data_IF_771666949468
#
_entry.id   IF_771666949468
#
_cell.length_a   1.000
_cell.length_b   1.000
_cell.length_c   1.000
_cell.angle_alpha   90.00
_cell.angle_beta   90.00
_cell.angle_gamma   90.00
#
_symmetry.space_group_name_H-M   'P 1'
#
loop_
_entity.id
_entity.type
_entity.pdbx_description
1 polymer ?
#
# COMPACT_ATOMS: atom_id res chain seq x y z
N UNK A 1 14.14 -42.21 -45.14
CA UNK A 1 15.79 -42.51 -44.64
C UNK A 1 15.94 -42.96 -43.54
N UNK A 2 17.03 -43.91 -43.82
CA UNK A 2 17.38 -44.47 -43.09
C UNK A 2 17.08 -45.13 -41.51
N UNK A 3 17.04 -46.55 -40.93
CA UNK A 3 16.98 -47.08 -39.63
C UNK A 3 18.26 -47.32 -39.14
N UNK A 4 18.50 -47.13 -38.17
CA UNK A 4 20.04 -48.06 -37.29
C UNK A 4 19.63 -47.97 -36.07
N UNK A 5 19.82 -48.28 -35.06
CA UNK A 5 20.10 -49.88 -34.27
C UNK A 5 21.08 -49.00 -33.43
N UNK A 6 21.09 -50.12 -32.25
CA UNK A 6 21.76 -51.02 -31.14
C UNK A 6 21.53 -50.36 -30.21
N UNK A 7 20.94 -51.11 -28.81
CA UNK A 7 21.27 -52.64 -28.52
C UNK A 7 23.15 -52.31 -27.77
N UNK A 8 23.22 -52.21 -26.21
CA UNK A 8 22.76 -53.69 -25.67
C UNK A 8 23.24 -53.35 -23.79
N UNK A 9 22.38 -53.52 -23.05
CA UNK A 9 22.20 -54.36 -22.09
C UNK A 9 23.15 -54.13 -21.14
N UNK A 10 22.73 -54.58 -19.76
CA UNK A 10 22.33 -55.46 -18.93
C UNK A 10 21.57 -55.12 -17.59
N UNK A 11 20.91 -55.93 -17.22
CA UNK A 11 19.85 -56.17 -15.86
C UNK A 11 20.66 -55.89 -14.78
N UNK A 12 20.63 -56.07 -13.04
CA UNK A 12 19.57 -56.85 -12.22
C UNK A 12 20.05 -56.11 -10.99
N UNK A 13 18.40 -56.35 -10.18
CA UNK A 13 17.99 -56.67 -8.82
C UNK A 13 18.46 -55.51 -8.13
N UNK A 14 17.10 -55.15 -7.02
CA UNK A 14 17.40 -54.88 -5.50
C UNK A 14 17.92 -56.18 -4.78
N UNK A 15 18.39 -55.30 -3.47
CA UNK A 15 16.85 -55.53 -2.81
C UNK A 15 17.07 -54.47 -1.58
N UNK A 16 16.13 -54.41 -0.69
CA UNK A 16 15.51 -54.09 0.57
C UNK A 16 16.37 -54.67 1.62
N UNK A 17 16.25 -54.23 2.73
CA UNK A 17 16.01 -54.61 4.39
C UNK A 17 16.12 -53.58 5.86
N UNK A 18 15.73 -53.29 6.47
CA UNK A 18 15.28 -53.46 7.58
C UNK A 18 15.43 -52.24 8.40
N UNK A 19 14.46 -52.06 9.44
CA UNK A 19 14.73 -51.62 10.77
C UNK A 19 15.19 -52.26 12.11
N UNK A 20 16.23 -51.42 12.40
CA UNK A 20 16.98 -51.62 14.04
C UNK A 20 15.88 -50.30 14.78
N UNK A 21 15.38 -50.53 15.90
CA UNK A 21 15.72 -49.58 17.29
C UNK A 21 16.71 -50.00 18.03
N UNK A 22 17.33 -49.09 18.94
CA UNK A 22 18.46 -48.98 19.82
C UNK A 22 18.30 -46.93 20.39
N UNK A 23 17.79 -47.62 21.77
CA UNK A 23 17.77 -46.25 22.37
C UNK A 23 19.44 -45.79 22.90
N UNK A 24 19.81 -44.59 22.73
CA UNK A 24 20.34 -43.99 23.43
C UNK A 24 20.40 -42.47 23.91
N UNK A 25 19.98 -42.19 25.27
CA UNK A 25 20.18 -40.72 25.40
C UNK A 25 21.07 -39.90 25.37
N UNK A 26 20.80 -38.89 24.29
CA UNK A 26 21.89 -37.84 24.36
C UNK A 26 20.90 -36.80 23.94
N UNK A 27 21.17 -35.58 24.23
CA UNK A 27 20.38 -33.95 24.31
C UNK A 27 20.38 -33.79 22.82
N UNK A 28 19.53 -33.14 22.17
CA UNK A 28 19.22 -32.46 20.81
C UNK A 28 20.07 -31.30 20.36
N UNK A 29 21.52 -31.37 19.49
CA UNK A 29 22.10 -30.46 19.03
C UNK A 29 20.90 -29.66 18.35
N UNK A 30 21.70 -28.65 18.43
CA UNK A 30 20.26 -27.40 17.79
C UNK A 30 20.72 -27.08 16.21
N UNK A 31 20.32 -28.18 15.38
CA UNK A 31 20.17 -28.06 13.97
C UNK A 31 19.17 -26.72 13.83
N UNK A 32 20.28 -25.96 12.81
CA UNK A 32 20.05 -24.58 12.07
C UNK A 32 19.98 -24.76 10.55
N UNK A 33 18.41 -25.28 10.16
CA UNK A 33 17.76 -25.68 8.66
C UNK A 33 18.37 -23.98 8.38
N UNK A 34 19.52 -23.75 7.41
CA UNK A 34 19.66 -22.41 6.61
C UNK A 34 19.24 -22.62 5.24
N UNK A 35 17.95 -22.00 4.94
CA UNK A 35 17.27 -21.94 3.50
C UNK A 35 18.15 -21.63 2.56
N UNK A 36 19.14 -21.53 2.14
CA UNK A 36 19.67 -20.88 0.83
C UNK A 36 19.00 -21.22 -0.61
N UNK A 37 18.77 -20.47 -1.39
CA UNK A 37 18.47 -21.36 -2.62
C UNK A 37 19.66 -21.53 -3.30
N UNK A 38 20.21 -22.68 -3.48
CA UNK A 38 20.66 -23.44 -4.85
C UNK A 38 21.43 -24.03 -3.87
N UNK A 39 21.99 -25.20 -4.33
CA UNK A 39 23.10 -26.38 -3.28
C UNK A 39 23.41 -26.46 -2.10
N UNK A 40 22.85 -27.83 -2.20
CA UNK A 40 23.33 -28.76 -0.72
C UNK A 40 24.95 -29.20 -0.48
N UNK A 41 25.56 -28.51 0.13
CA UNK A 41 27.12 -28.95 1.26
C UNK A 41 26.70 -28.79 2.96
N UNK A 42 26.84 -30.35 3.07
CA UNK A 42 27.19 -30.76 4.43
C UNK A 42 28.30 -30.72 4.86
N UNK A 43 28.87 -29.30 5.54
CA UNK A 43 30.36 -29.47 6.34
C UNK A 43 29.88 -29.43 7.83
N UNK A 44 30.49 -30.78 8.41
CA UNK A 44 30.94 -30.96 9.74
C UNK A 44 32.18 -29.99 10.19
N UNK A 45 31.61 -29.09 11.07
CA UNK A 45 33.41 -28.63 11.98
C UNK A 45 33.76 -29.39 12.91
N UNK A 46 34.81 -30.27 12.99
CA UNK A 46 35.80 -31.13 14.55
C UNK A 46 36.65 -29.95 14.74
N UNK A 47 36.62 -29.68 15.95
CA UNK A 47 37.50 -29.29 17.12
C UNK A 47 38.78 -30.08 16.95
N UNK A 48 40.27 -28.80 15.94
CA UNK A 48 41.62 -29.36 16.44
C UNK A 48 42.27 -28.67 15.49
N UNK A 49 43.07 -28.37 15.83
CA UNK A 49 44.47 -27.62 15.17
C UNK A 49 44.97 -26.49 14.38
N UNK A 50 45.88 -25.72 15.20
CA UNK A 50 46.41 -25.11 14.95
C UNK A 50 47.58 -24.82 13.55
N UNK A 51 47.13 -24.02 12.61
CA UNK A 51 48.33 -23.67 11.65
C UNK A 51 48.17 -22.74 10.93
N UNK A 52 48.83 -21.70 11.07
CA UNK A 52 48.93 -20.30 9.76
C UNK A 52 49.28 -20.79 8.25
N UNK A 53 48.29 -20.68 7.16
CA UNK A 53 48.71 -20.27 5.69
C UNK A 53 47.76 -19.49 5.36
N UNK A 54 48.82 -18.29 4.77
CA UNK A 54 48.03 -17.53 4.31
C UNK A 54 47.22 -17.92 2.70
N UNK A 55 45.79 -17.22 2.74
CA UNK A 55 45.18 -17.89 1.86
C UNK A 55 44.23 -16.46 1.43
N UNK A 56 44.57 -15.75 0.57
CA UNK A 56 44.05 -14.81 -0.66
C UNK A 56 42.07 -14.70 -0.53
N UNK A 57 42.23 -13.03 -0.49
CA UNK A 57 41.81 -12.21 -0.78
C UNK A 57 40.19 -13.45 -1.21
N UNK A 58 38.71 -13.20 -1.01
CA UNK A 58 37.09 -12.93 -1.24
C UNK A 58 36.81 -12.41 -0.26
N UNK A 59 36.18 -10.94 -0.91
CA UNK A 59 35.63 -10.04 -0.45
C UNK A 59 34.18 -10.84 -0.34
N UNK A 60 33.15 -11.16 0.72
CA UNK A 60 31.45 -11.02 0.44
C UNK A 60 31.00 -9.77 1.32
N UNK A 61 30.60 -9.22 0.30
CA UNK A 61 29.38 -8.52 0.72
C UNK A 61 27.66 -9.00 1.32
N UNK A 62 27.53 -9.21 2.30
CA UNK A 62 26.03 -9.65 2.87
C UNK A 62 26.08 -9.74 4.49
N UNK A 63 25.07 -8.43 4.80
CA UNK A 63 25.22 -8.02 6.22
C UNK A 63 23.44 -9.04 6.10
N UNK A 64 23.75 -10.79 6.85
CA UNK A 64 22.35 -11.32 7.06
C UNK A 64 22.28 -10.84 8.62
N UNK A 65 20.87 -10.48 8.44
CA UNK A 65 20.02 -10.61 9.41
C UNK A 65 19.14 -11.70 10.14
N UNK A 66 19.68 -12.50 11.31
CA UNK A 66 18.51 -13.77 12.31
C UNK A 66 18.64 -13.29 13.19
N UNK A 67 16.92 -13.78 13.64
CA UNK A 67 16.08 -13.30 14.77
C UNK A 67 16.76 -14.58 15.39
N UNK A 68 16.95 -14.91 16.80
CA UNK A 68 16.83 -16.12 17.87
C UNK A 68 15.79 -15.73 18.91
N UNK A 69 15.03 -16.78 18.48
CA UNK A 69 13.77 -17.25 19.48
C UNK A 69 14.13 -17.73 20.63
N UNK A 70 15.07 -17.21 22.17
CA UNK A 70 14.42 -17.78 22.99
C UNK A 70 15.53 -16.87 24.24
N UNK A 71 16.21 -16.06 23.68
CA UNK A 71 16.71 -14.73 24.68
C UNK A 71 16.40 -13.33 24.77
N UNK A 72 15.76 -12.67 25.30
CA UNK A 72 15.71 -10.95 25.78
C UNK A 72 16.59 -10.69 26.21
N UNK A 73 17.15 -10.18 25.33
CA UNK A 73 18.48 -9.27 25.31
C UNK A 73 19.54 -9.16 23.94
N UNK A 74 18.99 -8.27 23.63
CA UNK A 74 20.53 -7.91 21.80
C UNK A 74 22.09 -7.41 22.50
N UNK A 75 22.57 -8.56 22.67
CA UNK A 75 24.39 -8.09 22.68
C UNK A 75 24.73 -7.56 21.16
N UNK A 76 24.96 -6.57 20.93
CA UNK A 76 25.85 -5.84 19.72
C UNK A 76 27.44 -6.04 20.22
N UNK A 77 28.33 -6.90 19.42
CA UNK A 77 29.14 -7.53 19.79
C UNK A 77 29.81 -5.62 18.56
N UNK A 78 30.79 -4.95 19.60
CA UNK A 78 31.23 -4.20 18.81
C UNK A 78 32.59 -4.38 19.16
N UNK A 79 33.66 -4.22 17.69
CA UNK A 79 34.81 -4.59 17.25
C UNK A 79 35.47 -3.06 18.08
N UNK A 80 36.06 -3.93 19.39
CA UNK A 80 37.65 -2.88 19.75
C UNK A 80 38.40 -3.10 19.19
N UNK A 81 39.07 -2.38 18.37
CA UNK A 81 40.08 -2.08 17.35
C UNK A 81 41.27 -1.07 17.92
N UNK A 82 42.16 -1.55 19.27
CA UNK A 82 43.21 -0.26 20.13
C UNK A 82 44.59 -1.07 18.38
N UNK A 83 44.72 -0.05 18.62
CA UNK A 83 46.27 0.37 17.80
C UNK A 83 46.71 1.94 17.40
N UNK A 84 47.64 1.79 18.54
CA UNK A 84 48.78 3.10 19.00
C UNK A 84 49.24 4.50 17.95
N UNK A 85 49.08 5.47 18.69
CA UNK A 85 49.43 6.68 18.10
C UNK A 85 51.13 6.50 17.69
N UNK A 86 51.39 6.94 16.58
CA UNK A 86 52.40 7.79 16.17
C UNK A 86 52.29 9.00 16.06
N UNK A 87 52.60 10.24 16.61
CA UNK A 87 52.27 11.72 16.63
C UNK A 87 53.00 12.18 15.55
N UNK A 88 52.72 13.10 14.38
CA UNK A 88 52.95 14.43 13.76
C UNK A 88 52.01 15.29 14.00
N UNK A 89 52.59 15.97 14.33
CA UNK A 89 51.27 17.31 14.36
C UNK A 89 51.14 18.32 13.28
N UNK A 90 49.93 18.28 12.42
CA UNK A 90 49.61 19.42 11.88
C UNK A 90 48.43 20.00 12.25
N UNK A 91 48.53 21.52 13.34
CA UNK A 91 47.76 22.33 13.58
C UNK A 91 47.55 23.05 12.54
N UNK A 92 46.21 22.43 11.74
CA UNK A 92 45.50 23.22 10.87
C UNK A 92 43.88 22.61 10.19
N UNK A 93 42.71 22.64 10.71
CA UNK A 93 41.65 22.99 9.66
C UNK A 93 40.76 21.96 10.59
N UNK A 94 40.17 22.63 12.31
CA UNK A 94 38.54 22.13 12.71
C UNK A 94 37.90 23.00 12.01
N UNK A 95 37.82 24.23 11.28
CA UNK A 95 36.64 25.17 10.80
C UNK A 95 35.89 24.26 9.68
N UNK A 96 36.52 23.75 9.12
CA UNK A 96 35.44 22.61 7.76
C UNK A 96 35.06 21.63 8.42
N UNK A 97 35.69 20.58 9.22
CA UNK A 97 34.64 19.20 10.30
C UNK A 97 33.43 20.28 10.78
N UNK A 98 33.13 21.20 11.44
CA UNK A 98 32.06 21.73 11.73
C UNK A 98 30.48 21.95 10.50
N UNK A 99 31.04 22.49 9.50
CA UNK A 99 30.31 22.88 8.62
C UNK A 99 29.75 21.95 8.13
N UNK A 100 30.42 20.45 7.22
CA UNK A 100 30.43 19.19 7.01
C UNK A 100 29.30 18.45 7.62
N UNK A 101 29.58 18.32 8.95
CA UNK A 101 28.90 17.97 10.58
C UNK A 101 27.38 18.50 10.43
N UNK A 102 26.99 19.50 10.39
CA UNK A 102 26.17 20.79 10.60
C UNK A 102 24.92 20.50 8.96
N UNK A 103 25.86 20.16 7.80
CA UNK A 103 24.95 20.03 6.98
C UNK A 103 24.73 18.92 6.23
N UNK A 104 25.31 17.82 6.94
CA UNK A 104 24.75 16.70 6.69
C UNK A 104 23.78 16.17 8.04
N UNK A 105 23.49 16.78 8.91
CA UNK A 105 22.91 16.52 10.02
C UNK A 105 21.32 16.98 9.47
N UNK A 106 21.32 18.63 8.72
CA UNK A 106 20.26 18.83 8.09
C UNK A 106 19.59 18.34 7.04
N UNK A 107 20.58 18.08 6.39
CA UNK A 107 20.16 16.98 5.00
C UNK A 107 19.68 15.54 5.49
N UNK A 108 20.02 15.10 6.63
CA UNK A 108 18.94 13.96 7.24
C UNK A 108 17.60 14.39 7.82
N UNK A 109 17.70 15.26 8.16
CA UNK A 109 16.60 15.99 8.57
C UNK A 109 15.42 15.94 7.50
N UNK A 110 15.84 16.64 6.79
CA UNK A 110 14.89 17.27 5.41
C UNK A 110 14.75 15.91 4.95
N UNK A 111 15.72 14.98 4.65
CA UNK A 111 15.11 13.83 3.93
C UNK A 111 13.89 12.94 4.75
N UNK A 112 14.53 13.31 6.14
CA UNK A 112 13.43 12.50 6.99
C UNK A 112 11.70 12.90 6.83
N UNK A 113 12.17 14.84 6.74
CA UNK A 113 10.99 15.24 6.57
C UNK A 113 9.95 15.09 5.37
N UNK A 114 11.08 15.27 3.68
CA UNK A 114 10.55 14.51 2.75
C UNK A 114 9.54 13.45 2.93
N UNK A 115 9.95 12.33 3.68
CA UNK A 115 9.45 10.78 3.70
C UNK A 115 8.55 10.89 4.80
N UNK A 116 8.50 11.50 5.28
CA UNK A 116 6.69 12.04 6.68
C UNK A 116 5.87 12.69 6.16
N UNK A 117 6.40 13.69 4.75
CA UNK A 117 5.51 14.67 4.16
C UNK A 117 4.72 13.54 3.09
N UNK A 118 4.76 12.44 3.11
CA UNK A 118 4.58 11.09 1.67
C UNK A 118 4.59 12.30 0.66
N UNK A 119 5.71 12.36 -0.14
CA UNK A 119 5.38 12.89 -1.08
C UNK A 119 4.62 12.93 -2.60
N UNK A 120 4.55 11.71 -2.66
CA UNK A 120 3.20 11.39 -3.84
C UNK A 120 2.02 11.97 -4.22
N UNK A 121 1.37 12.55 -2.02
CA UNK A 121 0.54 13.00 -1.68
C UNK A 121 0.54 14.32 -1.97
N UNK A 122 1.35 15.13 -1.63
CA UNK A 122 1.49 15.97 -1.56
C UNK A 122 2.17 16.61 -2.89
N UNK A 123 2.32 16.22 -4.16
CA UNK A 123 2.81 15.79 -5.84
C UNK A 123 1.09 16.51 -6.06
N UNK A 124 0.38 15.25 -5.46
CA UNK A 124 -1.03 15.21 -6.40
C UNK A 124 -2.08 16.33 -5.83
N UNK A 125 -1.67 16.65 -4.58
CA UNK A 125 -2.27 17.93 -4.03
C UNK A 125 -1.93 19.50 -5.13
N UNK A 126 -0.65 19.12 -4.93
CA UNK A 126 -0.55 20.50 -5.82
C UNK A 126 -0.98 20.52 -7.49
N UNK A 127 -0.95 19.17 -7.82
CA UNK A 127 -1.00 19.25 -9.60
C UNK A 127 -2.88 19.47 -9.69
N UNK A 128 -3.10 18.33 -8.57
CA UNK A 128 -5.19 18.63 -8.49
C UNK A 128 -5.08 19.90 -8.45
N UNK A 129 -4.77 20.97 -7.02
CA UNK A 129 -5.70 22.54 -6.73
C UNK A 129 -4.95 23.06 -7.86
N UNK A 130 -3.80 22.86 -8.41
CA UNK A 130 -3.51 23.82 -9.85
C UNK A 130 -4.19 23.59 -10.86
N UNK A 131 -4.30 22.02 -11.44
CA UNK A 131 -5.11 21.76 -12.28
C UNK A 131 -6.64 22.32 -12.47
N UNK A 132 -7.68 22.49 -11.20
CA UNK A 132 -8.69 23.43 -10.73
C UNK A 132 -8.39 24.50 -10.78
N UNK A 133 -7.76 25.13 -10.66
CA UNK A 133 -7.47 26.76 -10.57
C UNK A 133 -7.69 26.82 -11.93
N UNK A 134 -7.47 26.64 -13.08
CA UNK A 134 -7.08 27.18 -14.31
C UNK A 134 -8.52 26.72 -14.91
N UNK A 135 -9.75 26.00 -14.62
CA UNK A 135 -10.85 25.73 -15.14
C UNK A 135 -11.77 26.62 -15.18
N UNK A 136 -11.30 28.06 -14.51
CA UNK A 136 -12.28 29.52 -14.68
C UNK A 136 -11.60 30.25 -14.91
N UNK A 137 -10.65 30.08 -15.95
CA UNK A 137 -10.24 31.09 -16.84
C UNK A 137 -10.69 31.10 -18.35
N UNK A 138 -11.12 32.15 -18.80
CA UNK A 138 -11.34 32.23 -20.23
C UNK A 138 -10.72 32.33 -21.55
N UNK A 139 -9.59 33.45 -20.86
CA UNK A 139 -8.53 33.92 -21.94
C UNK A 139 -7.17 33.15 -20.86
N UNK A 140 -6.09 33.40 -22.01
CA UNK A 140 -4.85 33.46 -20.86
C UNK A 140 -4.73 34.84 -20.35
N UNK A 141 -4.94 36.09 -20.93
CA UNK A 141 -4.75 37.34 -20.27
C UNK A 141 -4.97 37.90 -18.83
N UNK A 142 -6.09 36.73 -18.58
CA UNK A 142 -6.34 36.42 -17.35
C UNK A 142 -5.42 35.61 -16.08
N UNK A 143 -4.10 35.39 -16.72
CA UNK A 143 -2.54 34.95 -15.96
C UNK A 143 -2.16 36.35 -15.10
N UNK A 144 -2.71 37.02 -14.00
CA UNK A 144 -1.89 37.79 -13.89
C UNK A 144 -1.34 37.85 -12.26
N UNK A 145 -0.68 38.41 -11.77
CA UNK A 145 0.47 37.90 -10.69
C UNK A 145 -0.96 37.87 -9.65
N UNK A 146 -1.93 38.59 -9.65
CA UNK A 146 -2.87 38.27 -8.69
C UNK A 146 -3.44 36.59 -8.37
N UNK A 147 -3.57 36.57 -9.72
CA UNK A 147 -4.04 34.91 -10.02
C UNK A 147 -3.00 33.80 -9.74
N UNK A 148 -1.44 34.12 -9.73
CA UNK A 148 -0.51 33.47 -9.22
C UNK A 148 -0.51 33.59 -7.70
N UNK A 149 -0.88 34.91 -6.78
CA UNK A 149 -0.85 34.93 -5.62
C UNK A 149 -2.27 34.35 -5.39
N UNK A 150 -3.17 33.84 -5.83
CA UNK A 150 -4.35 33.38 -5.23
C UNK A 150 -4.36 31.80 -5.33
N UNK A 151 -3.49 31.36 -6.47
CA UNK A 151 -2.98 29.96 -6.17
C UNK A 151 -1.72 29.75 -5.51
N UNK A 152 -1.51 30.44 -4.71
CA UNK A 152 -0.49 30.28 -3.87
C UNK A 152 -0.90 30.09 -2.33
N UNK A 153 -2.30 30.95 -2.28
CA UNK A 153 -2.90 31.06 -1.10
C UNK A 153 -3.33 30.07 -0.80
N UNK A 154 -4.07 28.97 -2.12
CA UNK A 154 -4.75 27.82 -2.44
C UNK A 154 -3.47 26.44 -1.88
N UNK A 155 -2.46 26.73 -2.62
CA UNK A 155 -1.96 25.69 -2.45
C UNK A 155 -0.79 25.35 -0.93
N UNK A 156 -0.34 26.34 -0.69
CA UNK A 156 0.06 26.38 0.45
C UNK A 156 -0.25 25.98 1.71
N UNK A 157 -1.78 26.17 2.03
CA UNK A 157 -2.08 25.75 3.46
C UNK A 157 -2.75 24.95 3.00
N UNK A 158 -3.11 23.76 2.04
CA UNK A 158 -3.00 22.92 1.33
C UNK A 158 -2.21 21.94 1.41
N UNK A 159 -1.26 22.50 1.54
CA UNK A 159 0.08 21.17 1.85
C UNK A 159 0.30 21.44 3.00
N UNK A 160 0.34 21.80 3.88
CA UNK A 160 0.40 21.87 4.97
C UNK A 160 -0.28 21.01 5.57
N UNK A 161 -2.10 21.67 4.83
CA UNK A 161 -2.90 20.40 5.58
C UNK A 161 -3.29 18.91 5.07
N UNK A 162 -1.92 18.93 4.28
CA UNK A 162 -1.94 17.37 3.47
C UNK A 162 -0.82 16.67 4.76
N UNK A 163 0.25 17.84 4.65
CA UNK A 163 0.94 17.41 6.06
C UNK A 163 0.31 16.64 6.96
N UNK A 164 -0.71 17.33 7.53
CA UNK A 164 -0.99 17.47 8.70
C UNK A 164 -1.49 15.82 8.67
N UNK A 165 -2.76 15.57 7.85
CA UNK A 165 -3.24 14.19 7.36
C UNK A 165 -2.70 13.07 7.38
N UNK A 166 -1.39 12.84 6.49
CA UNK A 166 -0.71 12.21 6.29
C UNK A 166 0.42 11.88 7.90
N UNK A 167 0.62 13.24 8.64
CA UNK A 167 1.20 13.34 10.03
C UNK A 167 0.77 12.49 11.06
N UNK A 168 -0.61 12.82 10.87
CA UNK A 168 -1.88 12.70 11.75
C UNK A 168 -2.12 10.67 11.67
N UNK A 169 -1.96 10.31 10.34
CA UNK A 169 -1.79 9.01 10.50
C UNK A 169 -0.70 8.00 10.76
N UNK A 170 0.25 8.39 10.14
CA UNK A 170 1.82 8.29 10.53
C UNK A 170 2.03 7.72 12.53
N UNK A 171 1.16 8.90 13.22
CA UNK A 171 1.41 9.00 15.08
C UNK A 171 -0.12 7.90 15.68
N UNK A 172 -0.81 7.65 14.96
CA UNK A 172 -1.56 6.44 15.21
C UNK A 172 -1.34 5.11 14.84
N UNK A 173 -0.67 5.22 13.64
CA UNK A 173 -0.27 4.09 13.11
C UNK A 173 1.25 3.47 12.92
N UNK A 174 2.28 4.00 14.18
CA UNK A 174 3.49 3.52 14.27
C UNK A 174 3.85 2.09 14.15
N UNK A 175 3.24 1.66 14.58
CA UNK A 175 3.06 0.28 14.90
C UNK A 175 2.67 -1.15 13.92
N UNK A 176 1.54 -0.25 13.34
CA UNK A 176 0.94 -0.95 11.64
C UNK A 176 2.45 -0.94 10.85
N UNK A 177 2.53 0.97 10.33
CA UNK A 177 3.79 1.06 9.36
C UNK A 177 5.10 0.32 10.17
N UNK A 178 5.58 -0.15 11.35
CA UNK A 178 6.74 -0.89 11.63
C UNK A 178 6.51 -2.32 10.74
N UNK A 179 4.62 -2.09 10.04
CA UNK A 179 5.09 -3.50 8.98
C UNK A 179 4.91 -3.42 7.72
N UNK A 180 3.83 -2.28 7.57
CA UNK A 180 3.85 -1.73 6.01
C UNK A 180 5.15 -0.73 5.35
N UNK A 181 5.27 0.13 6.09
CA UNK A 181 6.06 0.86 5.87
C UNK A 181 7.13 1.26 6.60
N UNK A 182 8.30 0.73 6.92
CA UNK A 182 9.35 0.49 7.79
C UNK A 182 10.35 1.29 7.77
N UNK A 183 10.53 1.90 6.71
CA UNK A 183 11.46 3.25 6.34
C UNK A 183 11.36 4.41 6.37
N UNK A 184 9.12 4.57 7.00
CA UNK A 184 9.06 5.91 7.48
C UNK A 184 9.61 6.65 9.12
N UNK A 185 9.85 7.86 8.78
CA UNK A 185 10.61 8.52 9.72
C UNK A 185 10.23 8.16 11.23
N UNK A 186 8.60 8.15 11.30
CA UNK A 186 7.85 7.16 13.12
C UNK A 186 8.28 5.78 13.28
N UNK A 187 7.60 4.82 11.70
CA UNK A 187 8.38 4.00 12.38
C UNK A 187 9.92 3.26 12.41
N UNK A 188 10.61 3.41 11.67
CA UNK A 188 11.79 3.48 11.67
C UNK A 188 12.43 3.87 13.01
N UNK A 189 11.87 4.92 14.04
CA UNK A 189 12.65 5.44 15.18
C UNK A 189 13.46 6.83 14.74
N UNK A 190 13.87 7.32 13.29
CA UNK A 190 14.30 8.53 12.88
C UNK A 190 13.85 9.68 13.59
N UNK A 191 12.74 9.37 13.83
CA UNK A 191 11.68 11.05 13.98
C UNK A 191 10.67 10.50 15.52
N UNK A 192 11.10 11.19 16.82
CA UNK A 192 10.34 10.88 17.92
C UNK A 192 9.13 10.92 18.10
N UNK A 193 8.17 10.14 18.51
CA UNK A 193 6.70 11.02 18.79
C UNK A 193 6.67 12.19 19.04
N UNK A 194 7.55 12.72 19.92
CA UNK A 194 7.13 14.41 20.38
C UNK A 194 7.34 15.16 19.11
N UNK A 195 8.77 14.94 18.10
CA UNK A 195 9.14 15.69 16.48
C UNK A 195 7.74 15.22 16.01
N UNK A 196 7.26 14.29 15.90
CA UNK A 196 6.02 13.83 15.08
C UNK A 196 4.52 14.75 15.52
N UNK A 197 4.53 14.88 16.50
CA UNK A 197 3.05 15.56 17.11
C UNK A 197 3.64 16.98 16.40
N UNK A 198 4.58 17.24 16.98
CA UNK A 198 5.06 18.91 16.86
C UNK A 198 5.17 19.18 15.59
N UNK A 199 5.56 18.19 14.08
CA UNK A 199 5.84 19.13 13.05
C UNK A 199 3.94 18.61 12.38
N UNK A 200 2.94 17.89 13.06
CA UNK A 200 1.49 17.87 12.75
C UNK A 200 0.51 18.40 12.99
N UNK A 201 1.03 19.28 14.90
CA UNK A 201 0.50 20.46 15.46
C UNK A 201 0.61 22.20 14.71
N UNK A 202 1.86 21.88 14.64
CA UNK A 202 2.73 23.34 13.97
C UNK A 202 1.95 22.98 11.99
N UNK A 203 1.72 22.14 11.35
CA UNK A 203 1.23 22.01 10.17
C UNK A 203 -0.26 22.27 9.89
N UNK A 204 -1.04 21.65 11.03
CA UNK A 204 -2.41 22.23 11.34
C UNK A 204 -2.39 23.90 12.00
N UNK A 205 -2.16 24.21 12.66
CA UNK A 205 -2.08 25.86 12.85
C UNK A 205 -1.59 26.63 11.67
N UNK A 206 -0.81 26.51 10.98
CA UNK A 206 -0.10 27.16 9.97
C UNK A 206 -1.54 27.43 8.68
N UNK A 207 -1.95 26.11 9.07
CA UNK A 207 -2.91 25.53 7.31
C UNK A 207 -4.08 26.57 8.11
N UNK A 208 -4.71 26.36 9.36
CA UNK A 208 -6.06 27.11 9.51
C UNK A 208 -5.79 28.70 9.68
N UNK A 209 -4.31 28.98 10.59
CA UNK A 209 -4.41 30.26 10.74
C UNK A 209 -4.12 30.66 9.03
N UNK A 210 -3.50 30.31 7.73
CA UNK A 210 -3.47 30.64 6.67
C UNK A 210 -5.11 30.76 5.94
N UNK A 211 -5.99 29.96 6.39
CA UNK A 211 -7.05 29.31 6.17
C UNK A 211 -8.01 30.81 6.17
N UNK A 212 -7.88 31.27 7.37
CA UNK A 212 -8.53 32.18 8.24
C UNK A 212 -8.21 33.38 7.69
N UNK A 213 -6.41 33.53 7.74
CA UNK A 213 -6.05 35.19 7.14
C UNK A 213 -6.53 35.44 5.89
N UNK A 214 -7.06 34.57 4.94
CA UNK A 214 -6.74 34.77 3.25
C UNK A 214 -8.82 34.73 3.18
N UNK A 215 -9.16 35.03 4.11
CA UNK A 215 -10.57 35.28 3.80
C UNK A 215 -11.25 34.77 2.79
N UNK A 216 -11.03 33.09 1.98
CA UNK A 216 -11.65 32.71 1.23
C UNK A 216 -12.64 31.80 2.09
N UNK A 217 -13.53 31.82 2.68
CA UNK A 217 -15.11 30.99 2.49
C UNK A 217 -14.54 29.52 2.38
N UNK A 218 -14.74 29.41 0.79
CA UNK A 218 -14.67 27.99 0.32
C UNK A 218 -12.90 27.29 0.38
N UNK A 219 -11.77 28.08 0.38
CA UNK A 219 -10.83 27.56 1.07
C UNK A 219 -11.14 27.08 2.34
N UNK A 220 -11.28 27.98 3.07
CA UNK A 220 -11.40 27.62 4.78
C UNK A 220 -12.05 26.15 5.08
N UNK A 221 -13.62 25.76 4.42
CA UNK A 221 -14.42 25.26 4.30
C UNK A 221 -13.23 23.37 3.96
N UNK A 222 -13.05 24.05 3.13
CA UNK A 222 -11.98 23.13 2.46
C UNK A 222 -11.06 22.70 3.77
N UNK A 223 -10.06 23.16 4.18
CA UNK A 223 -9.30 23.15 5.52
C UNK A 223 -9.75 22.47 6.37
N UNK A 224 -11.44 22.87 7.27
CA UNK A 224 -11.94 22.06 8.08
C UNK A 224 -12.35 21.35 7.87
N UNK A 225 -12.87 20.66 6.59
CA UNK A 225 -13.72 19.36 6.00
C UNK A 225 -12.55 18.60 6.14
N UNK A 226 -11.32 18.74 5.34
CA UNK A 226 -10.16 17.91 5.29
C UNK A 226 -9.22 17.28 6.96
N UNK A 227 -9.52 18.74 7.62
CA UNK A 227 -9.08 18.32 9.22
C UNK A 227 -10.21 17.60 10.41
N UNK A 228 -11.40 18.08 9.58
CA UNK A 228 -12.19 16.70 10.49
C UNK A 228 -11.98 15.85 10.51
N UNK A 229 -12.19 14.92 8.58
CA UNK A 229 -12.22 13.92 8.03
C UNK A 229 -10.77 13.52 8.03
N UNK A 230 -9.78 13.90 7.93
CA UNK A 230 -8.49 13.21 8.55
C UNK A 230 -8.59 12.94 10.24
N UNK A 231 -9.25 13.66 11.19
CA UNK A 231 -9.09 13.46 11.96
C UNK A 231 -10.38 12.30 12.43
N UNK A 232 -11.40 11.96 11.72
CA UNK A 232 -12.06 10.94 12.24
C UNK A 232 -11.62 9.92 11.26
N UNK A 233 -10.56 9.78 10.47
CA UNK A 233 -9.95 8.97 9.66
C UNK A 233 -8.91 7.80 10.57
N UNK A 234 -7.77 8.83 11.16
CA UNK A 234 -6.96 8.59 12.19
C UNK A 234 -7.12 8.13 13.12
N UNK A 235 -7.42 8.96 14.39
CA UNK A 235 -7.98 9.11 15.51
C UNK A 235 -8.83 8.42 16.39
N UNK A 236 -7.99 8.12 17.11
CA UNK A 236 -8.40 6.54 18.31
C UNK A 236 -9.79 6.91 19.10
N UNK A 237 -10.37 7.45 18.85
CA UNK A 237 -11.81 8.08 19.90
C UNK A 237 -13.02 7.43 19.73
N UNK A 238 -14.39 7.11 20.55
CA UNK A 238 -15.18 6.39 19.67
C UNK A 238 -15.69 7.47 18.68
N UNK A 239 -16.40 6.52 18.11
CA UNK A 239 -17.17 7.11 16.57
C UNK A 239 -16.12 7.51 15.37
N UNK A 240 -14.74 7.71 15.76
CA UNK A 240 -13.48 7.64 14.82
C UNK A 240 -12.81 6.63 14.57
N UNK A 241 -12.02 6.35 14.03
CA UNK A 241 -10.55 5.65 13.32
C UNK A 241 -11.69 4.97 12.40
N UNK A 242 -12.16 6.04 11.55
CA UNK A 242 -12.65 5.60 10.79
C UNK A 242 -12.12 4.73 9.12
N UNK A 243 -10.92 4.14 9.08
CA UNK A 243 -9.85 3.42 8.40
C UNK A 243 -10.26 2.75 9.16
N UNK A 244 -10.66 2.26 9.60
CA UNK A 244 -11.36 0.36 10.05
C UNK A 244 -12.22 0.01 9.16
N UNK A 245 -12.99 1.29 8.49
CA UNK A 245 -14.19 0.58 8.07
C UNK A 245 -13.74 0.66 6.82
N UNK A 246 -13.61 -0.44 5.30
CA UNK A 246 -13.40 0.12 4.40
C UNK A 246 -14.33 1.23 3.35
N UNK A 247 -15.37 1.22 3.73
CA UNK A 247 -16.62 1.91 3.17
C UNK A 247 -16.45 3.59 3.60
N UNK A 248 -16.41 3.87 5.10
CA UNK A 248 -16.16 5.01 5.57
C UNK A 248 -14.25 5.67 5.05
N UNK A 249 -13.36 4.77 4.64
CA UNK A 249 -12.23 5.20 4.81
C UNK A 249 -12.12 5.72 2.85
N UNK A 250 -13.40 4.66 1.98
CA UNK A 250 -13.27 5.56 0.99
C UNK A 250 -14.35 6.52 0.84
N UNK A 251 -15.10 6.59 1.26
CA UNK A 251 -15.80 8.07 1.62
C UNK A 251 -14.59 9.11 2.22
N UNK A 252 -14.09 9.14 3.01
CA UNK A 252 -13.14 10.05 3.28
C UNK A 252 -12.50 10.53 1.94
N UNK A 253 -11.63 9.66 1.56
CA UNK A 253 -10.60 10.06 0.03
C UNK A 253 -11.75 10.36 -0.80
N UNK A 254 -12.60 10.12 -1.70
CA UNK A 254 -13.80 10.63 -2.14
C UNK A 254 -14.16 11.94 -1.87
N UNK A 255 -14.92 12.42 -0.97
CA UNK A 255 -15.18 13.54 -0.12
C UNK A 255 -14.24 14.59 -0.44
N UNK A 256 -12.59 14.31 0.33
CA UNK A 256 -12.00 15.25 -0.06
C UNK A 256 -10.92 15.45 -1.15
N UNK A 257 -10.65 14.42 -1.89
CA UNK A 257 -10.29 14.69 -3.21
C UNK A 257 -10.45 14.66 -4.33
N UNK A 258 -12.01 14.39 -4.43
CA UNK A 258 -12.82 14.44 -5.76
C UNK A 258 -14.06 15.42 -5.56
N UNK A 259 -14.19 15.45 -4.86
CA UNK A 259 -15.76 16.90 -4.20
C UNK A 259 -14.83 17.74 -3.73
N UNK A 260 -14.31 18.55 -2.46
CA UNK A 260 -13.85 19.10 -1.35
C UNK A 260 -12.97 19.81 -2.65
N UNK A 261 -12.17 19.11 -2.93
CA UNK A 261 -10.75 19.46 -3.67
C UNK A 261 -11.38 20.29 -4.86
N UNK A 262 -11.84 19.70 -6.28
CA UNK A 262 -12.93 20.30 -6.80
C UNK A 262 -13.12 21.62 -7.00
N UNK A 263 -14.50 21.35 -5.93
CA UNK A 263 -15.75 22.60 -5.47
C UNK A 263 -14.91 24.01 -5.29
N UNK A 264 -14.07 23.66 -3.93
CA UNK A 264 -13.84 24.79 -3.15
C UNK A 264 -12.81 25.55 -3.75
N UNK A 265 -11.79 25.09 -4.45
CA UNK A 265 -10.84 25.74 -5.01
C UNK A 265 -10.84 26.16 -6.69
N UNK A 266 -12.01 25.54 -7.32
CA UNK A 266 -12.79 26.19 -8.11
C UNK A 266 -13.48 27.58 -8.20
N UNK A 267 -14.30 27.24 -7.22
CA UNK A 267 -15.21 28.89 -6.50
C UNK A 267 -14.13 29.87 -5.49
N UNK A 268 -13.27 28.94 -5.08
CA UNK A 268 -11.94 30.09 -4.76
C UNK A 268 -11.99 31.00 -5.80
N UNK A 269 -10.71 30.38 -6.71
CA UNK A 269 -10.05 31.00 -7.73
C UNK A 269 -11.30 31.83 -8.85
N UNK A 270 -12.76 31.26 -8.93
CA UNK A 270 -13.49 31.94 -10.08
C UNK A 270 -14.34 33.29 -9.20
N UNK A 271 -14.39 33.49 -7.97
CA UNK A 271 -15.29 34.33 -7.22
C UNK A 271 -14.31 34.88 -6.47
N UNK A 272 -13.10 34.95 -5.35
CA UNK A 272 -12.43 34.90 -4.76
C UNK A 272 -10.81 35.67 -5.35
N UNK A 273 -10.28 35.31 -6.68
CA UNK A 273 -9.43 35.46 -7.42
C UNK A 273 -9.65 36.42 -8.61
N UNK A 274 -10.40 35.79 -9.16
CA UNK A 274 -10.65 36.22 -10.21
C UNK A 274 -12.39 37.44 -10.31
N UNK A 275 -12.57 37.30 -9.34
CA UNK A 275 -13.89 38.22 -9.39
C UNK A 275 -15.41 37.46 -9.78
N UNK A 276 -15.50 36.64 -10.81
CA UNK A 276 -16.29 36.07 -11.36
C UNK A 276 -17.48 35.59 -10.34
N UNK A 277 -18.70 35.69 -11.18
CA UNK A 277 -20.15 35.31 -10.18
C UNK A 277 -19.70 33.39 -10.48
N UNK A 278 -19.84 33.41 -9.48
CA UNK A 278 -20.06 31.54 -8.78
C UNK A 278 -21.14 30.91 -10.09
N UNK A 279 -20.43 30.41 -10.83
CA UNK A 279 -21.08 29.36 -11.97
C UNK A 279 -20.52 27.96 -12.02
N UNK A 280 -21.23 27.15 -11.78
CA UNK A 280 -20.65 25.82 -12.07
C UNK A 280 -20.56 25.18 -13.68
N UNK A 281 -19.40 25.56 -13.94
CA UNK A 281 -19.36 25.03 -15.50
C UNK A 281 -19.06 23.64 -15.72
N UNK A 282 -19.64 23.17 -17.03
CA UNK A 282 -19.32 21.67 -17.74
C UNK A 282 -18.12 21.45 -17.25
N UNK A 283 -17.46 21.81 -17.46
CA UNK A 283 -15.84 21.48 -16.96
C UNK A 283 -15.72 21.16 -15.71
N UNK A 284 -15.99 21.85 -14.61
CA UNK A 284 -16.20 21.44 -13.61
C UNK A 284 -16.56 20.39 -13.31
N UNK A 285 -18.07 20.05 -13.72
CA UNK A 285 -18.55 18.64 -13.47
C UNK A 285 -18.19 17.60 -13.97
N UNK A 286 -17.49 17.84 -15.18
CA UNK A 286 -16.71 16.93 -16.06
C UNK A 286 -15.73 16.04 -15.31
N UNK A 287 -15.01 17.45 -14.63
CA UNK A 287 -13.56 17.04 -13.46
C UNK A 287 -13.90 16.47 -12.00
N UNK A 288 -14.76 16.77 -11.50
CA UNK A 288 -15.58 16.48 -10.51
C UNK A 288 -15.95 14.48 -10.74
N UNK A 289 -16.67 14.53 -11.91
CA UNK A 289 -17.40 13.50 -12.05
C UNK A 289 -16.09 12.56 -12.31
N UNK A 290 -14.53 12.54 -13.61
CA UNK A 290 -13.67 12.11 -13.32
C UNK A 290 -12.79 11.82 -12.01
N UNK A 291 -12.88 12.58 -11.22
CA UNK A 291 -12.28 12.60 -9.98
C UNK A 291 -13.01 12.04 -9.21
N UNK A 292 -14.06 11.36 -8.88
CA UNK A 292 -14.99 10.77 -8.22
C UNK A 292 -14.58 9.35 -8.29
N UNK A 293 -14.68 8.88 -10.01
CA UNK A 293 -14.12 7.64 -10.27
C UNK A 293 -12.60 7.23 -10.17
N UNK A 294 -11.40 8.38 -10.61
CA UNK A 294 -10.29 7.91 -10.09
C UNK A 294 -9.98 7.81 -9.00
N UNK A 295 -10.70 8.60 -8.04
CA UNK A 295 -10.44 8.97 -6.62
C UNK A 295 -11.10 7.30 -5.83
N UNK A 296 -12.26 6.82 -6.31
CA UNK A 296 -12.51 5.45 -5.94
C UNK A 296 -11.79 4.20 -6.74
N UNK A 297 -10.75 4.65 -7.85
CA UNK A 297 -9.75 3.46 -7.79
C UNK A 297 -9.08 3.44 -6.80
N UNK A 298 -7.82 4.97 -6.49
CA UNK A 298 -7.10 5.10 -5.89
C UNK A 298 -7.39 4.42 -4.09
N UNK A 299 -8.65 4.51 -3.83
CA UNK A 299 -8.82 4.27 -2.38
C UNK A 299 -9.44 2.50 -2.36
N UNK A 300 -9.27 1.96 -4.07
CA UNK A 300 -9.50 0.19 -3.59
C UNK A 300 -7.81 -0.32 -3.70
N UNK A 301 -6.65 0.99 -4.62
CA UNK A 301 -5.52 0.59 -4.59
C UNK A 301 -4.48 0.74 -3.45
N UNK A 302 -4.56 1.44 -2.68
CA UNK A 302 -3.52 2.03 -1.61
C UNK A 302 -4.31 1.00 -0.43
N UNK A 303 -4.98 0.28 -0.46
CA UNK A 303 -4.76 -0.73 0.82
C UNK A 303 -4.10 -2.13 0.42
N UNK A 304 -3.76 -2.17 -1.09
CA UNK A 304 -3.20 -3.45 -1.46
C UNK A 304 -1.41 -3.12 -0.77
N UNK A 305 -0.61 -2.53 -0.43
CA UNK A 305 0.79 -2.46 0.29
C UNK A 305 0.41 -2.46 1.42
N UNK A 306 -0.75 -2.55 2.12
CA UNK A 306 -1.24 -2.60 3.66
C UNK A 306 -1.14 -3.43 3.91
N UNK A 307 -1.97 -4.44 3.47
CA UNK A 307 -2.48 -5.86 3.76
C UNK A 307 -1.65 -6.46 4.65
N UNK A 308 -0.80 -6.45 4.97
CA UNK A 308 -0.30 -7.17 5.93
C UNK A 308 -0.87 -6.94 7.65
N UNK A 309 -0.14 -5.53 7.31
CA UNK A 309 -0.14 -4.58 8.49
C UNK A 309 -1.72 -4.47 8.76
N UNK A 310 -2.91 -3.96 7.88
CA UNK A 310 -4.22 -4.41 8.23
C UNK A 310 -4.63 -5.19 8.66
N UNK A 311 -3.97 -6.46 8.58
CA UNK A 311 -4.88 -7.45 8.84
C UNK A 311 -4.28 -7.99 10.41
N UNK A 312 -3.00 -7.87 10.62
CA UNK A 312 -2.64 -8.03 11.99
C UNK A 312 -3.11 -7.24 12.73
N UNK A 313 -3.48 -5.90 12.52
CA UNK A 313 -4.02 -4.93 13.51
C UNK A 313 -5.40 -4.69 13.17
N UNK A 314 -6.40 -5.82 12.78
CA UNK A 314 -7.54 -5.75 12.49
C UNK A 314 -8.37 -4.75 11.57
N UNK A 315 -7.99 -3.97 10.79
CA UNK A 315 -8.60 -3.29 10.20
C UNK A 315 -9.15 -4.00 8.96
N UNK A 316 -10.17 -3.72 8.42
CA UNK A 316 -11.21 -4.38 7.98
C UNK A 316 -11.65 -3.41 6.34
N UNK A 317 -10.34 -3.05 5.61
CA UNK A 317 -9.86 -2.76 4.37
C UNK A 317 -10.67 -3.81 2.96
N UNK A 318 -10.61 -2.83 2.18
CA UNK A 318 -11.71 -3.59 0.91
C UNK A 318 -10.64 -4.93 0.43
N UNK A 319 -9.43 -4.75 0.57
CA UNK A 319 -8.06 -5.62 0.19
C UNK A 319 -8.42 -7.02 1.38
N UNK A 320 -8.56 -6.66 2.48
CA UNK A 320 -8.86 -7.59 3.18
C UNK A 320 -9.73 -8.35 3.21
N UNK A 321 -11.12 -7.82 3.14
CA UNK A 321 -12.75 -8.22 2.92
C UNK A 321 -12.27 -9.44 1.80
N UNK A 322 -12.23 -8.44 0.61
CA UNK A 322 -12.31 -9.07 -0.92
C UNK A 322 -11.35 -10.24 -0.96
N UNK A 323 -9.93 -9.80 -0.91
CA UNK A 323 -8.40 -10.70 -1.03
C UNK A 323 -7.82 -10.07 -2.09
N UNK A 324 -6.60 -9.86 -2.37
CA UNK A 324 -5.91 -8.66 -3.45
C UNK A 324 -6.11 -8.99 -4.63
N UNK A 325 -6.13 -10.80 -4.77
CA UNK A 325 -6.66 -11.05 -6.43
C UNK A 325 -7.79 -10.42 -7.09
N UNK A 326 -8.80 -9.94 -6.03
CA UNK A 326 -10.28 -10.16 -6.74
C UNK A 326 -9.77 -8.04 -6.75
N UNK A 327 -9.11 -7.51 -6.08
CA UNK A 327 -8.71 -5.86 -6.11
C UNK A 327 -7.99 -6.00 -6.93
N UNK A 328 -6.90 -6.94 -7.67
CA UNK A 328 -5.99 -6.58 -8.58
C UNK A 328 -7.45 -6.62 -10.19
N UNK A 329 -7.60 -7.49 -9.75
CA UNK A 329 -8.82 -8.43 -11.00
C UNK A 329 -10.23 -6.81 -11.65
N UNK A 330 -10.40 -6.37 -10.48
CA UNK A 330 -11.41 -5.27 -10.93
C UNK A 330 -10.33 -4.43 -11.08
N UNK A 331 -9.65 -3.79 -10.60
CA UNK A 331 -8.54 -2.84 -10.92
C UNK A 331 -8.14 -2.90 -12.07
N UNK A 332 -7.58 -4.29 -12.85
CA UNK A 332 -7.11 -4.50 -14.40
C UNK A 332 -8.45 -4.65 -15.21
N UNK A 333 -9.52 -4.68 -15.31
CA UNK A 333 -10.79 -4.57 -15.91
C UNK A 333 -11.15 -3.02 -15.78
N UNK A 334 -10.96 -2.03 -14.63
CA UNK A 334 -11.22 -0.36 -14.52
C UNK A 334 -9.99 0.08 -15.71
N UNK A 335 -8.94 -0.45 -15.74
CA UNK A 335 -7.80 -0.15 -16.82
C UNK A 335 -8.21 -0.37 -18.40
N UNK A 336 -8.55 -1.49 -18.10
CA UNK A 336 -9.67 -1.91 -19.76
C UNK A 336 -10.18 -1.24 -20.02
N UNK A 337 -11.11 -1.03 -19.28
CA UNK A 337 -12.39 -0.22 -19.51
C UNK A 337 -11.91 1.30 -19.90
N UNK A 338 -11.15 2.08 -19.08
CA UNK A 338 -10.55 2.91 -19.60
C UNK A 338 -10.07 2.97 -20.63
N UNK A 339 -8.88 2.44 -20.66
CA UNK A 339 -7.81 2.09 -22.02
C UNK A 339 -9.20 2.19 -23.40
N UNK A 340 -10.17 1.04 -23.02
CA UNK A 340 -11.32 0.91 -24.34
C UNK A 340 -12.48 2.52 -24.41
N UNK A 341 -12.66 3.03 -23.41
CA UNK A 341 -13.42 4.74 -23.31
C UNK A 341 -12.73 5.56 -24.26
N UNK A 342 -11.36 5.58 -23.89
CA UNK A 342 -10.39 6.74 -24.85
C UNK A 342 -10.43 6.31 -26.62
N UNK A 343 -11.08 4.99 -26.97
CA UNK A 343 -10.93 4.51 -28.08
C UNK A 343 -12.46 4.98 -28.75
N UNK A 344 -13.35 5.19 -27.80
CA UNK A 344 -15.00 5.65 -28.53
C UNK A 344 -15.34 6.88 -28.66
N UNK A 345 -15.65 6.85 -30.01
CA UNK A 345 -15.98 7.84 -31.15
C UNK A 345 -17.37 8.28 -30.17
N UNK A 346 -17.85 9.44 -29.62
CA UNK A 346 -19.14 9.84 -29.24
C UNK A 346 -20.06 10.14 -30.39
N UNK A 347 -19.84 10.69 -31.55
CA UNK A 347 -20.20 10.89 -32.93
C UNK A 347 -21.26 9.85 -33.23
N UNK A 348 -20.25 8.79 -33.54
CA UNK A 348 -21.52 7.37 -34.05
C UNK A 348 -21.70 6.73 -33.00
N UNK A 349 -23.01 6.00 -33.36
CA UNK A 349 -23.96 5.03 -32.67
C UNK A 349 -23.31 4.00 -32.99
N UNK A 350 -22.03 3.56 -33.55
CA UNK A 350 -21.72 2.03 -33.94
C UNK A 350 -20.67 2.12 -32.64
N UNK A 351 -19.66 2.75 -32.45
CA UNK A 351 -18.87 2.82 -31.71
C UNK A 351 -19.43 2.98 -30.50
N UNK A 352 -20.39 4.16 -29.59
CA UNK A 352 -21.24 3.82 -28.67
C UNK A 352 -21.66 2.47 -28.26
N UNK A 353 -22.33 1.42 -29.24
CA UNK A 353 -22.99 0.47 -28.96
C UNK A 353 -22.04 -0.79 -29.26
N UNK A 354 -20.69 -0.55 -29.91
CA UNK A 354 -19.56 -1.46 -29.27
C UNK A 354 -18.95 -1.18 -28.13
N UNK A 355 -18.65 -0.53 -27.93
CA UNK A 355 -18.25 -0.16 -26.20
C UNK A 355 -19.07 -0.61 -25.06
N UNK A 356 -21.12 -0.55 -25.17
CA UNK A 356 -21.94 -0.61 -24.66
C UNK A 356 -21.75 -2.47 -24.67
N UNK A 357 -21.72 -3.35 -25.79
CA UNK A 357 -21.58 -4.47 -26.08
C UNK A 357 -20.03 -5.19 -25.15
N UNK A 358 -19.16 -4.66 -25.29
CA UNK A 358 -17.99 -4.73 -24.38
C UNK A 358 -18.05 -4.71 -22.95
N UNK A 359 -18.57 -3.54 -22.51
CA UNK A 359 -18.91 -3.72 -21.21
C UNK A 359 -19.88 -4.97 -20.39
N UNK A 360 -21.05 -5.21 -21.43
CA UNK A 360 -21.88 -5.81 -20.98
C UNK A 360 -21.62 -7.49 -21.42
N UNK A 361 -20.87 -7.85 -22.39
CA UNK A 361 -19.94 -9.50 -22.72
C UNK A 361 -20.17 -9.97 -21.63
N UNK A 362 -18.92 -9.48 -20.57
CA UNK A 362 -18.74 -10.57 -19.31
C UNK A 362 -20.17 -11.09 -18.75
N UNK A 363 -21.46 -10.07 -18.62
CA UNK A 363 -22.34 -10.72 -17.74
C UNK A 363 -23.37 -11.78 -19.05
N UNK A 364 -22.68 -12.34 -19.31
CA UNK A 364 -23.28 -13.37 -20.37
C UNK A 364 -24.94 -14.00 -19.66
N UNK A 365 -25.16 -14.13 -18.63
CA UNK A 365 -26.23 -14.58 -17.71
C UNK A 365 -26.99 -13.18 -17.15
N UNK A 366 -28.37 -13.29 -17.05
CA UNK A 366 -29.11 -11.95 -16.38
C UNK A 366 -28.64 -12.32 -15.03
N UNK A 367 -28.82 -10.99 -14.11
CA UNK A 367 -28.50 -10.98 -12.84
C UNK A 367 -29.33 -12.03 -11.80
N UNK A 368 -30.60 -12.57 -12.49
CA UNK A 368 -31.91 -13.20 -11.80
C UNK A 368 -31.21 -14.24 -12.71
N UNK A 369 -30.78 -14.93 -13.22
CA UNK A 369 -29.92 -16.41 -13.75
C UNK A 369 -28.67 -16.30 -13.01
N UNK A 370 -28.17 -15.72 -12.70
CA UNK A 370 -26.94 -15.84 -11.85
C UNK A 370 -27.50 -16.11 -9.96
N UNK A 371 -28.31 -15.78 -9.62
CA UNK A 371 -28.93 -15.66 -8.25
C UNK A 371 -29.51 -16.97 -8.38
N UNK A 372 -30.26 -17.53 -9.27
CA UNK A 372 -31.02 -18.86 -9.13
C UNK A 372 -30.07 -19.94 -8.99
N UNK A 373 -28.98 -19.37 -10.28
CA UNK A 373 -27.48 -20.23 -10.13
C UNK A 373 -26.90 -20.42 -8.66
N UNK A 374 -26.32 -19.66 -8.12
CA UNK A 374 -25.92 -19.46 -6.98
C UNK A 374 -26.65 -19.84 -5.85
N UNK A 375 -28.31 -20.28 -5.42
CA UNK A 375 -28.92 -20.68 -4.79
C UNK A 375 -28.66 -21.79 -5.28
N UNK A 376 -29.21 -22.66 -5.96
CA UNK A 376 -28.47 -23.97 -6.93
C UNK A 376 -27.56 -24.41 -6.34
N UNK A 377 -26.16 -23.90 -6.57
CA UNK A 377 -24.87 -24.20 -5.92
C UNK A 377 -24.96 -24.53 -4.76
N UNK A 378 -25.42 -23.43 -3.72
CA UNK A 378 -25.03 -23.41 -2.44
C UNK A 378 -26.32 -24.57 -2.15
N UNK A 379 -27.18 -25.04 -2.39
CA UNK A 379 -27.97 -26.40 -2.30
C UNK A 379 -27.48 -27.87 -2.47
N UNK A 380 -25.90 -27.17 -3.40
CA UNK A 380 -25.31 -28.72 -4.06
C UNK A 380 -23.97 -29.08 -2.54
N UNK A 381 -24.74 -29.11 -1.51
CA UNK A 381 -23.61 -29.91 -0.21
C UNK A 381 -24.02 -31.10 -0.08
N UNK A 382 -22.87 -31.73 0.32
CA UNK A 382 -23.19 -33.40 0.74
C UNK A 382 -23.70 -33.47 2.07
N UNK A 383 -24.01 -34.56 2.41
CA UNK A 383 -24.71 -34.64 3.76
C UNK A 383 -23.69 -34.13 5.21
N UNK A 384 -23.76 -33.60 6.07
CA UNK A 384 -23.25 -33.58 6.85
C UNK A 384 -22.59 -34.90 7.67
N UNK A 385 -21.64 -35.15 8.47
CA UNK A 385 -21.23 -36.50 8.94
C UNK A 385 -22.13 -36.37 10.49
N UNK A 386 -22.46 -35.69 10.74
CA UNK A 386 -23.54 -35.97 12.21
C UNK A 386 -25.04 -36.66 11.87
N UNK A 387 -25.59 -35.96 10.82
CA UNK A 387 -26.75 -37.20 10.31
C UNK A 387 -26.86 -38.29 10.50
N UNK A 388 -25.25 -38.63 9.40
CA UNK A 388 -25.06 -40.12 9.32
C UNK A 388 -24.67 -40.99 10.15
N UNK A 389 -24.04 -40.56 11.33
CA UNK A 389 -24.09 -40.99 12.29
C UNK A 389 -25.68 -41.16 13.22
N UNK A 390 -26.44 -40.07 13.32
CA UNK A 390 -27.44 -40.63 13.66
C UNK A 390 -28.14 -41.21 13.20
N UNK A 391 -28.47 -41.32 12.39
CA UNK A 391 -29.33 -42.57 11.21
C UNK A 391 -28.55 -43.55 11.41
N UNK A 392 -27.55 -43.92 11.27
CA UNK A 392 -26.63 -45.28 11.11
C UNK A 392 -26.60 -45.29 9.73
N UNK A 393 -26.23 -44.60 8.85
CA UNK A 393 -25.72 -44.47 8.03
C UNK A 393 -27.03 -44.91 6.78
N UNK A 394 -28.49 -44.51 7.10
CA UNK A 394 -29.83 -45.42 6.76
C UNK A 394 -29.52 -44.03 5.31
N UNK A 395 -29.59 -42.94 5.69
CA UNK A 395 -29.52 -41.69 4.76
C UNK A 395 -27.55 -41.42 4.65
N UNK A 396 -27.99 -41.89 2.96
CA UNK A 396 -26.45 -41.87 2.32
C UNK A 396 -26.39 -40.71 1.39
N UNK A 397 -27.74 -40.41 0.83
CA UNK A 397 -27.42 -39.16 0.09
C UNK A 397 -27.91 -37.63 0.02
N UNK A 398 -27.98 -36.29 -0.40
CA UNK A 398 -29.03 -35.79 -0.15
C UNK A 398 -29.43 -35.33 -1.22
N UNK A 399 -30.74 -35.45 -1.26
CA UNK A 399 -31.91 -35.68 -2.03
C UNK A 399 -31.82 -34.29 -3.00
N UNK A 400 -31.36 -32.86 -2.20
CA UNK A 400 -31.11 -31.81 -2.96
C UNK A 400 -30.00 -31.46 -3.24
N UNK A 401 -29.08 -32.47 -3.44
CA UNK A 401 -27.81 -32.93 -4.17
C UNK A 401 -27.59 -32.92 -5.67
N UNK A 402 -27.11 -32.01 -6.17
CA UNK A 402 -27.19 -32.25 -7.67
C UNK A 402 -25.62 -32.79 -8.18
N UNK A 403 -26.12 -33.54 -9.38
CA UNK A 403 -25.18 -34.47 -9.99
C UNK A 403 -25.04 -33.77 -11.55
N UNK A 404 -24.28 -32.78 -11.78
CA UNK A 404 -23.78 -31.67 -12.60
C UNK A 404 -24.00 -32.53 -14.07
N UNK A 405 -23.43 -33.83 -14.11
CA UNK A 405 -23.71 -34.48 -15.70
C UNK A 405 -25.03 -35.18 -15.58
N UNK A 406 -26.00 -35.12 -14.83
CA UNK A 406 -27.23 -35.82 -14.91
C UNK A 406 -28.12 -35.16 -15.08
N UNK A 407 -28.15 -33.94 -14.17
CA UNK A 407 -29.81 -33.04 -13.86
C UNK A 407 -29.19 -31.84 -14.59
N UNK A 408 -30.09 -31.26 -16.29
CA UNK A 408 -30.36 -30.14 -16.66
C UNK A 408 -31.02 -28.86 -15.55
N UNK A 409 -30.57 -27.50 -16.01
CA UNK A 409 -31.73 -27.00 -14.90
C UNK A 409 -31.90 -26.08 -16.08
N UNK A 410 -33.58 -26.85 -16.52
CA UNK A 410 -34.32 -26.31 -16.76
C UNK A 410 -35.00 -24.82 -16.57
N UNK A 411 -34.41 -23.70 -17.80
CA UNK A 411 -34.82 -22.80 -17.74
C UNK A 411 -34.97 -22.16 -18.64
#
# INVERSE_FOLDING_TARGET
MRTAAAASSHLVTLPSWHDKRLHNNLHPACCVKLRTKDHHQVVAMNRNESRLHKASKFGCNSATRGICRRCSRQVVFSKAGVSLQEGFGSFREDEGSWHSSLTSGVVEKLEAFYRFSRPHTVIGTVIGITSVSLLPLQTSSEISPAFVMGLIKAVVPSVCMNIYVVGLNQLFDVEIDKVNKPTLPLASGEFSMATGVTIVAASLITSIYMGVKFQSPPLLAALLISFLLGSAYSVELPLMRWKRHAFLAASCILIVRAVVVQLAFFIHMQKFVLGKPVAITRTLVFATAFMCFFSAVIALFKDIPDLDGDRDFGIQSFTVKLGQEKVAGHSTLAVMLWLQAQSVDLTTNTSITSFYMFIWKPSHKSFMIKKKLAKKMRQNRPIPYWIRMRTDNTIRYNAKRRHWRRTKLGF
#
